data_IF_981139216243
#
_entry.id   IF_981139216243
#
_cell.length_a   1.000
_cell.length_b   1.000
_cell.length_c   1.000
_cell.angle_alpha   90.00
_cell.angle_beta   90.00
_cell.angle_gamma   90.00
#
_symmetry.space_group_name_H-M   'P 1'
#
loop_
_entity.id
_entity.type
_entity.pdbx_description
1 polymer ?
#
# COMPACT_ATOMS: atom_id res chain seq x y z
N UNK A 1 -17.90 13.42 3.36
CA UNK A 1 -17.11 14.53 3.70
C UNK A 1 -16.75 14.91 1.91
N UNK A 2 -16.80 16.05 1.28
CA UNK A 2 -16.03 16.45 0.06
C UNK A 2 -14.18 16.82 -0.06
N UNK A 3 -13.49 16.32 -0.71
CA UNK A 3 -12.09 16.78 -0.73
C UNK A 3 -11.65 17.25 -2.08
N UNK A 4 -10.63 17.89 -2.01
CA UNK A 4 -9.86 17.94 -3.65
C UNK A 4 -9.03 17.33 -3.34
N UNK A 5 -8.05 17.43 -4.40
CA UNK A 5 -6.99 16.93 -4.67
C UNK A 5 -6.12 17.02 -3.84
N UNK A 6 -5.53 18.51 -3.72
CA UNK A 6 -4.73 18.98 -2.76
C UNK A 6 -5.09 17.96 -1.11
N UNK A 7 -6.57 18.37 -0.89
CA UNK A 7 -6.44 17.97 0.10
C UNK A 7 -6.17 16.09 0.63
N UNK A 8 -6.67 15.51 -1.00
CA UNK A 8 -6.51 13.78 -0.62
C UNK A 8 -4.87 13.63 -0.31
N UNK A 9 -4.14 14.66 -1.44
CA UNK A 9 -2.50 14.41 -1.66
C UNK A 9 -1.89 15.20 -0.48
N UNK A 10 -2.74 15.63 0.46
CA UNK A 10 -1.96 16.12 1.88
C UNK A 10 -1.45 15.04 2.72
N UNK A 11 -0.04 15.05 3.32
CA UNK A 11 0.82 14.44 3.94
C UNK A 11 1.12 14.78 5.41
N UNK A 12 0.94 14.55 6.42
CA UNK A 12 1.26 14.42 7.59
C UNK A 12 3.01 15.46 7.96
N UNK A 13 3.00 16.19 8.86
CA UNK A 13 4.00 16.09 9.33
C UNK A 13 4.65 15.39 10.37
N UNK A 14 5.34 14.41 9.67
CA UNK A 14 5.81 13.54 10.27
C UNK A 14 7.76 13.82 10.92
N UNK A 15 7.31 13.07 12.42
CA UNK A 15 8.37 13.41 13.67
C UNK A 15 9.78 12.75 12.52
N UNK A 16 9.89 11.43 12.04
CA UNK A 16 11.04 11.05 11.13
C UNK A 16 10.36 10.50 10.22
N UNK A 17 11.43 10.64 9.02
CA UNK A 17 11.25 9.63 7.74
C UNK A 17 11.10 8.19 7.97
N UNK A 18 10.03 7.57 7.03
CA UNK A 18 10.15 6.18 7.08
C UNK A 18 11.55 5.53 6.52
N UNK A 19 12.56 5.40 6.74
CA UNK A 19 13.74 4.53 6.24
C UNK A 19 13.99 3.41 6.59
N UNK A 20 14.00 2.41 5.62
CA UNK A 20 14.29 0.98 6.19
C UNK A 20 15.33 0.38 5.19
N UNK A 21 16.39 -0.76 5.45
CA UNK A 21 17.06 -1.34 4.51
C UNK A 21 17.75 -0.09 3.46
N UNK A 22 17.70 1.20 3.54
CA UNK A 22 18.48 2.37 2.69
C UNK A 22 17.39 2.79 2.06
N UNK A 23 16.32 2.37 2.20
CA UNK A 23 15.46 3.18 0.84
C UNK A 23 14.32 3.91 1.55
N UNK A 24 14.30 5.45 1.75
CA UNK A 24 13.33 6.06 2.08
C UNK A 24 11.67 5.76 1.22
N UNK A 25 10.48 5.41 2.36
CA UNK A 25 9.38 4.88 2.32
C UNK A 25 8.55 5.57 2.55
N UNK A 26 7.94 5.94 1.66
CA UNK A 26 6.20 6.39 2.06
C UNK A 26 5.66 6.24 3.54
N UNK A 27 5.08 7.82 3.66
CA UNK A 27 4.59 7.91 5.00
C UNK A 27 5.91 8.00 6.09
N UNK A 28 5.58 7.86 7.50
CA UNK A 28 6.51 8.37 8.19
C UNK A 28 6.12 7.85 9.69
N UNK A 29 6.93 7.99 10.70
CA UNK A 29 6.63 7.84 12.23
C UNK A 29 6.36 9.32 12.84
N UNK A 30 5.63 9.12 13.83
CA UNK A 30 4.91 9.92 14.72
C UNK A 30 6.37 10.00 15.81
N UNK A 31 5.78 10.94 17.20
CA UNK A 31 7.23 10.77 17.86
C UNK A 31 7.43 9.81 18.53
N UNK A 32 6.65 9.24 18.90
CA UNK A 32 6.46 7.93 19.71
C UNK A 32 7.43 6.52 18.59
N UNK A 33 7.24 6.72 17.51
CA UNK A 33 8.11 5.93 16.37
C UNK A 33 6.86 4.72 15.66
N UNK A 34 5.50 5.05 15.81
CA UNK A 34 4.75 4.65 15.57
C UNK A 34 4.31 4.82 14.19
N UNK A 35 4.27 4.24 13.41
CA UNK A 35 4.00 4.42 11.63
C UNK A 35 2.51 5.24 11.04
N UNK A 36 2.80 6.44 10.47
CA UNK A 36 1.53 7.52 10.11
C UNK A 36 1.23 6.57 8.62
N UNK A 37 0.36 6.08 8.49
CA UNK A 37 0.32 5.68 6.51
C UNK A 37 -0.32 7.34 5.71
N UNK A 38 0.64 7.36 4.66
CA UNK A 38 0.43 8.34 3.94
C UNK A 38 -0.98 9.17 3.42
N UNK A 39 -0.96 10.15 2.89
CA UNK A 39 -2.43 11.00 2.46
C UNK A 39 -3.31 10.84 2.84
N UNK A 40 -3.19 10.33 4.70
CA UNK A 40 -4.64 10.58 5.65
C UNK A 40 -4.73 11.78 6.32
N UNK A 41 -3.86 12.76 5.77
CA UNK A 41 -3.79 14.23 7.12
C UNK A 41 -5.23 15.20 7.04
N UNK A 42 -6.00 14.54 6.05
CA UNK A 42 -7.39 15.34 6.24
C UNK A 42 -8.62 13.88 6.00
N UNK A 43 -8.19 12.70 5.90
CA UNK A 43 -9.11 11.96 5.98
C UNK A 43 -9.69 11.30 6.68
N UNK A 44 -8.75 10.99 7.73
CA UNK A 44 -8.88 10.33 9.01
C UNK A 44 -10.05 10.18 9.50
N UNK A 45 -10.82 11.65 9.98
CA UNK A 45 -12.50 11.39 9.83
C UNK A 45 -13.63 10.87 9.44
N UNK A 46 -13.43 10.85 7.35
CA UNK A 46 -13.71 9.95 6.91
C UNK A 46 -14.05 8.66 7.01
N UNK A 47 -12.39 8.14 7.49
CA UNK A 47 -12.15 6.83 7.52
C UNK A 47 -12.89 6.33 8.65
N UNK A 48 -12.38 7.32 9.81
CA UNK A 48 -13.65 6.75 11.06
C UNK A 48 -15.11 6.51 11.00
N UNK A 49 -15.95 7.59 10.58
CA UNK A 49 -17.06 7.61 10.15
C UNK A 49 -17.21 6.12 9.08
N UNK A 50 -16.70 6.15 8.03
CA UNK A 50 -17.02 4.72 7.47
C UNK A 50 -17.41 3.71 8.34
N UNK A 51 -16.11 3.54 9.31
CA UNK A 51 -15.67 2.04 10.10
C UNK A 51 -16.74 2.05 11.17
N UNK A 52 -17.16 3.67 11.79
CA UNK A 52 -18.32 3.22 12.52
C UNK A 52 -19.78 3.19 12.02
N UNK A 53 -20.08 3.75 10.80
CA UNK A 53 -21.34 3.25 10.15
C UNK A 53 -21.21 2.07 9.74
N UNK A 54 -20.35 1.10 9.14
CA UNK A 54 -20.30 -0.17 8.93
C UNK A 54 -20.85 -1.16 10.12
N UNK A 55 -20.31 -0.78 10.81
CA UNK A 55 -20.43 -1.71 12.75
C UNK A 55 -21.57 -1.24 12.95
N UNK A 56 -21.55 0.23 13.18
CA UNK A 56 -23.13 0.66 13.41
C UNK A 56 -24.17 -0.30 12.50
N UNK A 57 -24.22 -0.38 11.91
CA UNK A 57 -25.22 -1.59 11.06
C UNK A 57 -25.12 -2.98 11.10
N UNK A 58 -24.28 -3.31 12.16
CA UNK A 58 -23.54 -4.98 12.60
C UNK A 58 -22.85 -5.93 11.70
N UNK A 59 -21.87 -4.60 10.74
CA UNK A 59 -21.20 -5.43 10.10
C UNK A 59 -20.10 -5.28 10.80
N UNK A 60 -19.17 -6.64 10.84
CA UNK A 60 -17.64 -6.29 11.40
C UNK A 60 -16.66 -6.10 10.86
N UNK A 61 -15.78 -5.24 11.11
CA UNK A 61 -14.68 -5.00 10.41
C UNK A 61 -13.91 -6.47 10.19
N UNK A 62 -13.59 -6.99 8.71
CA UNK A 62 -12.49 -7.54 8.84
C UNK A 62 -11.62 -7.83 8.70
N UNK A 63 -10.25 -8.28 9.52
CA UNK A 63 -9.23 -8.05 9.38
C UNK A 63 -9.02 -8.97 7.81
N UNK A 64 -7.79 -8.26 7.13
CA UNK A 64 -7.48 -8.60 6.08
C UNK A 64 -6.33 -9.91 5.75
N UNK A 65 -6.23 -10.59 7.02
CA UNK A 65 -5.70 -11.50 7.11
C UNK A 65 -5.34 -12.62 5.88
N UNK A 66 -4.48 -13.35 5.66
CA UNK A 66 -4.46 -14.56 4.69
C UNK A 66 -5.71 -15.73 5.43
N UNK A 67 -6.18 -15.40 6.47
CA UNK A 67 -7.35 -16.47 7.27
C UNK A 67 -8.30 -16.46 6.08
N UNK A 68 -8.79 -15.21 5.19
CA UNK A 68 -9.77 -15.15 4.68
C UNK A 68 -9.60 -15.89 3.64
N UNK A 69 -8.48 -16.32 3.10
CA UNK A 69 -8.15 -17.00 1.58
C UNK A 69 -8.81 -18.77 1.70
N UNK A 70 -9.48 -18.94 0.83
CA UNK A 70 -10.03 -19.98 0.68
C UNK A 70 -8.28 -21.16 0.77
N UNK A 71 -7.31 -20.58 -0.01
CA UNK A 71 -6.10 -21.70 0.10
C UNK A 71 -5.24 -21.06 1.13
N UNK A 72 -4.21 -21.58 1.88
CA UNK A 72 -3.30 -21.20 2.78
C UNK A 72 -2.05 -20.69 1.72
N UNK A 73 -1.12 -20.00 2.18
CA UNK A 73 -0.06 -19.96 1.58
C UNK A 73 0.85 -21.08 1.27
N UNK A 74 1.78 -20.98 0.39
CA UNK A 74 2.57 -22.32 0.40
C UNK A 74 4.32 -21.43 -0.04
N UNK A 75 5.19 -21.79 0.82
CA UNK A 75 5.25 -23.04 1.65
C UNK A 75 4.45 -22.12 2.64
N UNK A 76 3.60 -22.97 3.60
CA UNK A 76 3.11 -22.29 4.96
C UNK A 76 3.84 -21.48 6.03
N UNK A 77 3.33 -21.21 6.85
CA UNK A 77 4.14 -20.80 7.93
C UNK A 77 5.73 -21.67 8.79
N UNK A 78 4.71 -22.83 8.87
CA UNK A 78 5.91 -24.24 9.48
C UNK A 78 7.00 -24.42 8.46
N UNK A 79 6.76 -24.51 6.95
CA UNK A 79 7.02 -24.83 6.20
C UNK A 79 8.64 -23.84 5.76
N UNK A 80 7.59 -22.46 5.98
CA UNK A 80 8.92 -21.11 5.38
C UNK A 80 9.95 -21.19 6.91
N UNK A 81 9.37 -21.63 7.89
CA UNK A 81 10.27 -21.48 9.34
C UNK A 81 11.17 -22.51 8.55
N UNK A 82 10.92 -24.01 8.58
CA UNK A 82 11.69 -25.18 8.63
C UNK A 82 12.65 -24.81 7.13
N UNK A 83 11.95 -23.93 5.86
CA UNK A 83 12.99 -24.30 4.84
C UNK A 83 13.88 -22.59 4.59
N UNK A 84 13.37 -22.03 5.61
CA UNK A 84 14.75 -20.76 5.94
C UNK A 84 15.97 -21.45 6.96
N UNK A 85 15.74 -22.30 8.23
CA UNK A 85 16.20 -23.30 8.64
C UNK A 85 17.07 -24.09 8.05
N UNK A 86 16.97 -24.24 6.98
CA UNK A 86 18.11 -24.91 5.87
C UNK A 86 18.71 -24.41 4.80
N UNK A 87 18.30 -22.92 4.91
CA UNK A 87 19.30 -21.73 4.39
C UNK A 87 18.34 -21.63 3.08
N UNK A 88 17.26 -22.11 2.58
CA UNK A 88 16.07 -22.36 1.73
C UNK A 88 15.65 -20.78 1.49
N UNK A 89 16.87 -19.72 1.39
CA UNK A 89 15.53 -18.52 1.29
C UNK A 89 14.68 -18.00 0.02
N UNK A 90 15.01 -18.63 -0.98
CA UNK A 90 14.79 -18.31 -2.15
C UNK A 90 13.36 -18.13 -2.50
N UNK A 91 12.80 -18.96 -1.78
CA UNK A 91 11.03 -18.76 -2.06
C UNK A 91 10.38 -18.00 -1.69
N UNK A 92 11.38 -17.26 -0.41
CA UNK A 92 10.96 -15.94 0.30
C UNK A 92 11.17 -14.60 -0.59
N UNK A 93 12.49 -14.84 -0.95
CA UNK A 93 13.07 -13.82 -1.73
C UNK A 93 12.06 -13.51 -2.83
N UNK A 94 11.85 -14.71 -3.86
CA UNK A 94 11.03 -14.52 -4.70
C UNK A 94 9.65 -14.07 -4.36
N UNK A 95 9.21 -14.44 -3.23
CA UNK A 95 7.45 -13.87 -2.75
C UNK A 95 7.82 -12.56 -2.75
N UNK A 96 8.64 -12.10 -1.89
CA UNK A 96 8.97 -10.45 -1.44
C UNK A 96 8.98 -10.13 -3.02
N UNK A 97 9.92 -10.41 -3.60
CA UNK A 97 10.00 -9.70 -4.93
C UNK A 97 9.12 -9.56 -6.02
N UNK A 98 8.36 -10.45 -6.22
CA UNK A 98 7.58 -10.94 -6.63
C UNK A 98 6.32 -9.70 -6.41
N UNK A 99 5.96 -9.71 -5.56
CA UNK A 99 4.91 -8.87 -4.70
C UNK A 99 5.38 -7.55 -4.48
N UNK A 100 6.32 -7.11 -4.47
CA UNK A 100 6.87 -5.22 -4.64
C UNK A 100 6.57 -5.01 -6.38
N UNK A 101 7.14 -6.02 -7.61
CA UNK A 101 6.46 -5.85 -8.86
C UNK A 101 5.82 -5.73 -9.22
N UNK A 102 4.49 -6.21 -8.21
CA UNK A 102 3.16 -6.42 -8.65
C UNK A 102 2.35 -5.05 -8.00
N UNK A 103 2.64 -4.88 -6.97
CA UNK A 103 2.53 -3.50 -6.18
C UNK A 103 2.90 -1.99 -7.16
N UNK A 104 4.22 -2.69 -7.48
CA UNK A 104 4.87 -1.34 -8.52
C UNK A 104 3.77 -1.18 -10.11
N UNK A 105 2.91 -1.96 -10.32
CA UNK A 105 1.64 -2.10 -11.55
C UNK A 105 0.93 -1.09 -10.92
N UNK A 106 0.88 -0.83 -9.46
CA UNK A 106 -0.66 -0.22 -9.23
C UNK A 106 -0.51 1.30 -9.39
N UNK A 107 1.05 1.72 -9.41
CA UNK A 107 1.38 3.13 -10.32
C UNK A 107 0.45 3.05 -11.26
N UNK A 108 -0.35 2.60 -12.32
CA UNK A 108 -0.98 2.70 -13.50
C UNK A 108 -2.21 3.48 -13.31
N UNK A 109 -2.52 3.14 -11.97
CA UNK A 109 -4.17 3.84 -11.62
C UNK A 109 -4.07 5.56 -11.28
N UNK A 110 -2.86 6.38 -11.02
CA UNK A 110 -2.40 7.29 -11.17
C UNK A 110 -2.75 7.56 -12.62
N UNK A 111 -2.86 7.36 -13.57
CA UNK A 111 -2.89 7.72 -15.47
C UNK A 111 -4.07 7.13 -15.01
N UNK A 112 -4.94 6.25 -14.92
CA UNK A 112 -6.58 6.12 -15.26
C UNK A 112 -7.22 6.80 -15.31
N UNK A 113 -8.41 7.43 -15.99
CA UNK A 113 -9.42 8.22 -15.38
C UNK A 113 -10.59 7.49 -15.50
N UNK A 114 -11.20 7.40 -13.94
CA UNK A 114 -12.49 6.40 -13.85
C UNK A 114 -13.58 7.09 -14.80
N UNK A 115 -14.70 6.41 -14.93
CA UNK A 115 -15.91 6.36 -15.06
C UNK A 115 -16.54 8.10 -14.47
N UNK A 116 -17.66 8.75 -14.86
CA UNK A 116 -18.87 9.06 -14.26
C UNK A 116 -19.59 8.20 -13.66
N UNK A 117 -19.40 7.58 -12.24
CA UNK A 117 -20.29 6.36 -11.67
C UNK A 117 -21.47 7.51 -11.27
N UNK A 118 -21.55 8.66 -10.98
CA UNK A 118 -22.84 9.38 -10.88
C UNK A 118 -24.30 9.52 -11.80
N UNK A 119 -23.62 9.08 -13.15
CA UNK A 119 -24.43 8.82 -14.51
C UNK A 119 -24.99 7.65 -14.26
N UNK A 120 -24.79 6.49 -13.24
CA UNK A 120 -24.95 5.25 -13.19
C UNK A 120 -26.05 4.93 -11.84
N UNK A 121 -24.98 5.74 -10.54
CA UNK A 121 -25.70 5.35 -9.40
C UNK A 121 -26.76 6.52 -9.24
N UNK A 122 -27.98 5.84 -8.63
CA UNK A 122 -29.24 6.96 -8.32
C UNK A 122 -28.35 7.91 -7.12
N UNK A 123 -27.97 7.26 -6.04
CA UNK A 123 -27.88 8.12 -5.24
C UNK A 123 -26.50 8.57 -5.22
N UNK A 124 -26.47 10.31 -4.00
CA UNK A 124 -25.46 11.14 -4.38
C UNK A 124 -24.21 10.66 -3.85
N UNK A 125 -23.29 9.84 -4.47
CA UNK A 125 -22.10 9.52 -4.70
C UNK A 125 -20.59 10.71 -4.36
N UNK A 126 -21.29 11.94 -4.26
CA UNK A 126 -20.47 13.08 -4.38
C UNK A 126 -19.10 12.92 -2.70
N UNK A 127 -19.91 12.75 -2.19
CA UNK A 127 -19.05 12.36 -0.65
C UNK A 127 -18.70 10.81 -0.36
N UNK A 128 -18.61 9.88 -1.29
CA UNK A 128 -18.28 8.59 -1.01
C UNK A 128 -16.52 8.68 -2.12
N UNK A 129 -15.95 7.77 -1.62
CA UNK A 129 -14.89 7.05 -2.28
C UNK A 129 -15.11 6.99 -3.56
N UNK A 130 -16.08 6.48 -4.37
CA UNK A 130 -16.13 6.23 -5.59
C UNK A 130 -16.42 7.89 -6.36
N UNK A 131 -16.62 8.87 -5.34
CA UNK A 131 -16.94 10.20 -5.79
C UNK A 131 -15.55 10.98 -5.76
N UNK A 132 -14.52 10.68 -4.92
CA UNK A 132 -13.63 10.73 -5.42
C UNK A 132 -12.58 10.27 -6.20
N UNK A 133 -12.65 8.86 -6.69
CA UNK A 133 -11.78 8.36 -7.44
C UNK A 133 -11.12 9.30 -9.15
N UNK A 134 -11.40 10.49 -9.47
CA UNK A 134 -10.89 11.18 -10.07
C UNK A 134 -10.64 12.58 -9.64
N UNK A 135 -10.85 12.65 -8.43
CA UNK A 135 -10.45 13.74 -7.81
C UNK A 135 -8.86 14.09 -6.93
N UNK A 136 -8.48 12.41 -7.11
CA UNK A 136 -6.80 12.33 -6.16
C UNK A 136 -7.12 11.24 -5.67
N UNK A 137 -7.58 10.48 -5.65
CA UNK A 137 -8.04 9.21 -4.81
C UNK A 137 -7.06 7.92 -5.62
N UNK A 138 -7.47 7.78 -6.78
CA UNK A 138 -6.79 7.20 -8.19
C UNK A 138 -5.33 7.34 -8.04
N UNK A 139 -4.85 8.88 -8.02
CA UNK A 139 -3.70 9.11 -8.04
C UNK A 139 -3.09 9.09 -6.67
N UNK A 140 -3.46 9.29 -5.52
CA UNK A 140 -2.81 8.85 -4.34
C UNK A 140 -2.89 7.67 -4.09
N UNK A 141 -3.30 6.58 -4.87
CA UNK A 141 -3.55 5.08 -4.42
C UNK A 141 -2.34 5.07 -5.57
N UNK A 142 -2.48 5.15 -6.92
CA UNK A 142 -0.88 4.96 -7.45
C UNK A 142 -0.38 5.13 -6.88
N UNK A 143 0.20 6.06 -6.37
CA UNK A 143 1.49 6.67 -5.85
C UNK A 143 1.73 6.16 -4.79
N UNK A 144 1.11 5.53 -4.00
CA UNK A 144 1.02 4.85 -2.32
C UNK A 144 1.65 3.57 -3.09
N UNK A 145 0.87 3.05 -5.01
CA UNK A 145 1.40 1.32 -4.54
C UNK A 145 2.63 1.50 -5.39
N UNK A 146 3.14 2.64 -6.67
CA UNK A 146 4.11 2.11 -7.25
C UNK A 146 5.27 3.45 -7.08
N UNK A 147 4.67 4.48 -6.37
CA UNK A 147 5.44 5.86 -6.41
C UNK A 147 5.20 6.90 -6.97
N UNK A 148 5.48 8.38 -6.62
CA UNK A 148 5.18 9.54 -7.78
C UNK A 148 6.72 9.59 -8.21
N UNK A 149 6.27 9.96 -9.36
CA UNK A 149 7.37 10.09 -10.69
C UNK A 149 7.89 11.14 -10.42
N UNK A 150 7.41 12.07 -9.80
CA UNK A 150 7.97 13.45 -8.81
C UNK A 150 8.47 13.57 -7.92
N UNK A 151 8.60 12.11 -7.28
CA UNK A 151 9.46 12.14 -5.84
C UNK A 151 10.44 11.22 -5.78
N UNK A 152 11.53 11.08 -4.93
CA UNK A 152 12.36 9.81 -4.63
C UNK A 152 12.16 8.90 -3.49
N UNK A 153 11.08 9.70 -2.81
CA UNK A 153 10.46 8.53 -1.91
C UNK A 153 10.01 6.97 -2.31
N UNK A 154 10.45 6.11 -1.71
CA UNK A 154 9.56 4.82 -2.69
C UNK A 154 8.36 4.64 -2.20
N UNK A 155 7.69 3.57 -2.63
CA UNK A 155 6.03 3.15 -2.16
C UNK A 155 5.87 1.62 -1.81
N UNK A 156 4.52 0.87 -1.48
CA UNK A 156 4.33 -0.80 -1.31
C UNK A 156 5.83 -1.35 -1.82
N UNK A 157 5.98 -0.72 -3.47
CA UNK A 157 6.62 -1.54 -4.86
C UNK A 157 8.25 -1.70 -3.44
N UNK A 158 8.65 -0.60 -3.01
CA UNK A 158 10.06 -0.47 -2.47
C UNK A 158 10.13 -0.98 -1.02
N UNK A 159 8.47 -1.01 -0.42
CA UNK A 159 9.13 -1.26 1.04
C UNK A 159 8.95 -3.21 0.83
N UNK A 160 8.38 -3.56 0.17
CA UNK A 160 8.34 -4.91 -0.13
C UNK A 160 9.93 -5.45 -0.17
N UNK A 161 10.50 -4.43 -1.39
CA UNK A 161 12.14 -4.54 -1.37
C UNK A 161 13.12 -4.33 -0.37
N UNK A 162 12.30 -3.30 0.43
CA UNK A 162 13.35 -3.27 1.56
C UNK A 162 12.71 -4.33 2.88
N UNK A 163 11.98 -4.91 2.71
CA UNK A 163 11.23 -6.32 3.50
C UNK A 163 12.23 -7.13 3.42
N UNK A 164 12.41 -8.09 1.81
CA UNK A 164 13.57 -8.39 1.40
C UNK A 164 14.90 -8.52 2.31
N UNK A 165 15.58 -6.81 1.75
CA UNK A 165 17.24 -6.85 1.38
C UNK A 165 16.97 -6.89 3.62
N UNK A 166 16.12 -6.12 3.90
CA UNK A 166 16.27 -6.49 5.59
C UNK A 166 16.63 -7.67 5.87
N UNK A 167 15.78 -8.88 5.68
CA UNK A 167 15.58 -9.72 6.32
C UNK A 167 16.91 -11.26 6.02
N UNK A 168 16.97 -10.89 4.63
CA UNK A 168 18.07 -12.10 3.82
C UNK A 168 19.50 -11.30 3.48
N UNK A 169 19.92 -10.17 4.78
CA UNK A 169 21.51 -9.99 4.60
C UNK A 169 22.19 -9.76 3.28
N UNK A 170 21.69 -8.62 2.30
CA UNK A 170 22.11 -8.33 0.60
C UNK A 170 23.39 -9.34 0.52
N UNK A 171 22.74 -10.80 0.16
CA UNK A 171 23.91 -11.60 -0.02
C UNK A 171 23.83 -12.21 -1.24
N UNK A 172 22.53 -11.98 -1.79
CA UNK A 172 22.43 -12.80 -2.86
C UNK A 172 22.16 -11.74 -4.29
N UNK A 173 23.51 -12.53 -4.77
CA UNK A 173 23.79 -11.61 -6.24
C UNK A 173 22.72 -11.36 -7.64
N UNK A 174 22.98 -10.99 -8.73
CA UNK A 174 22.81 -9.13 -8.68
C UNK A 174 21.32 -9.42 -9.50
N UNK A 175 20.60 -8.09 -9.39
CA UNK A 175 19.25 -7.34 -9.55
C UNK A 175 19.28 -8.23 -11.43
N UNK A 176 17.84 -9.15 -11.20
CA UNK A 176 17.58 -9.17 -12.88
C UNK A 176 17.53 -8.04 -13.03
N UNK A 177 17.97 -7.34 -14.06
CA UNK A 177 17.76 -6.39 -15.19
C UNK A 177 16.25 -6.88 -15.83
N UNK A 178 15.79 -6.17 -15.55
CA UNK A 178 14.32 -6.52 -16.50
C UNK A 178 14.24 -5.05 -17.54
N UNK A 179 13.57 -5.92 -18.94
CA UNK A 179 13.20 -4.33 -20.02
C UNK A 179 12.62 -3.49 -19.11
N UNK A 180 12.89 -2.04 -19.32
CA UNK A 180 11.75 -0.73 -19.87
C UNK A 180 10.93 -0.88 -20.84
N UNK A 181 10.12 -1.50 -20.92
CA UNK A 181 9.25 -1.26 -21.66
C UNK A 181 8.84 0.33 -21.61
#
# INVERSE_FOLDING_TARGET
MKYTFEEIMSEHEYAQANEMAGYLLHGGLDSEGNYISPRTKKRWDAINEWSNNLTGQGNPLLDCSVQILKYGNYPNFDQAKYLLSLGEGTFLWNSLTITGIIEARGQALAEITAPDFQQIIKEDISQTATGHMNKGLFVAHGFDEGGDPDSKQGAHDQMWFAARDLYLERTLTPYLKFPTT
#
